data_IF_519487419737
#
_entry.id   IF_519487419737
#
_cell.length_a   1.000
_cell.length_b   1.000
_cell.length_c   1.000
_cell.angle_alpha   90.00
_cell.angle_beta   90.00
_cell.angle_gamma   90.00
#
_symmetry.space_group_name_H-M   'P 1'
#
loop_
_entity.id
_entity.type
_entity.pdbx_description
1 polymer ?
#
# COMPACT_ATOMS: atom_id res chain seq x y z
N UNK A 1 -32.86 -39.55 -20.22
CA UNK A 1 -31.31 -39.70 -20.77
C UNK A 1 -31.16 -40.92 -20.74
N UNK A 2 -29.62 -41.31 -21.52
CA UNK A 2 -28.98 -42.14 -21.61
C UNK A 2 -28.09 -42.28 -20.54
N UNK A 3 -28.50 -41.07 -19.60
CA UNK A 3 -27.12 -41.18 -17.97
C UNK A 3 -28.16 -41.74 -16.56
N UNK A 4 -29.37 -41.93 -16.87
CA UNK A 4 -30.31 -41.92 -16.23
C UNK A 4 -30.26 -43.32 -15.05
N UNK A 5 -29.68 -43.30 -13.77
CA UNK A 5 -29.42 -44.18 -13.12
C UNK A 5 -27.76 -44.48 -12.47
N UNK A 6 -27.50 -45.76 -12.29
CA UNK A 6 -26.32 -46.12 -11.92
C UNK A 6 -24.88 -45.66 -12.90
N UNK A 7 -25.45 -45.19 -14.57
CA UNK A 7 -25.23 -44.54 -15.13
C UNK A 7 -24.17 -43.34 -14.98
N UNK A 8 -25.12 -42.71 -14.24
CA UNK A 8 -24.87 -41.09 -13.92
C UNK A 8 -24.37 -40.95 -12.76
N UNK A 9 -24.23 -41.88 -11.90
CA UNK A 9 -22.86 -41.68 -10.86
C UNK A 9 -21.84 -41.90 -11.36
N UNK A 10 -20.88 -40.69 -11.05
CA UNK A 10 -19.27 -41.20 -11.22
C UNK A 10 -18.51 -40.95 -10.49
N UNK A 11 -17.54 -41.85 -10.51
CA UNK A 11 -16.62 -41.79 -9.52
C UNK A 11 -15.24 -40.72 -9.77
N UNK A 12 -14.48 -40.03 -9.28
CA UNK A 12 -13.59 -39.56 -9.18
C UNK A 12 -12.23 -39.70 -9.28
N UNK A 13 -10.72 -39.75 -9.57
CA UNK A 13 -9.81 -40.13 -9.19
C UNK A 13 -8.58 -39.42 -9.86
N UNK A 14 -7.09 -39.56 -9.29
CA UNK A 14 -5.98 -39.19 -9.89
C UNK A 14 -5.20 -40.35 -10.34
N UNK A 15 -4.94 -40.15 -11.63
CA UNK A 15 -4.27 -41.79 -11.78
C UNK A 15 -2.64 -42.00 -12.15
N UNK A 16 -2.28 -39.86 -11.71
CA UNK A 16 -0.92 -40.39 -11.97
C UNK A 16 -0.44 -39.09 -10.98
N UNK A 17 0.67 -39.53 -10.04
CA UNK A 17 1.40 -38.77 -9.38
C UNK A 17 0.73 -37.31 -8.88
N UNK A 18 1.27 -37.32 -7.68
CA UNK A 18 1.47 -35.92 -7.02
C UNK A 18 -0.08 -36.26 -5.80
N UNK A 19 -0.16 -37.28 -5.31
CA UNK A 19 -1.28 -37.35 -4.24
C UNK A 19 -0.09 -36.78 -2.55
N UNK A 20 0.48 -36.36 -2.72
CA UNK A 20 1.31 -35.86 -1.64
C UNK A 20 1.08 -34.26 -1.78
N UNK A 21 0.97 -33.98 -3.02
CA UNK A 21 0.41 -32.42 -3.12
C UNK A 21 -0.88 -32.24 -3.38
N UNK A 22 -1.79 -33.09 -3.86
CA UNK A 22 -3.22 -32.67 -3.96
C UNK A 22 -3.81 -34.23 -4.05
N UNK A 23 -5.15 -34.17 -3.83
CA UNK A 23 -5.97 -34.93 -3.94
C UNK A 23 -7.49 -34.76 -4.26
N UNK A 24 -8.55 -35.74 -4.63
CA UNK A 24 -9.61 -35.52 -4.86
C UNK A 24 -10.60 -36.29 -4.20
N UNK A 25 -12.09 -35.36 -4.38
CA UNK A 25 -13.34 -35.98 -4.05
C UNK A 25 -13.83 -36.94 -4.96
N UNK A 26 -13.94 -37.94 -4.56
CA UNK A 26 -14.65 -39.56 -5.16
C UNK A 26 -15.82 -38.88 -5.76
N UNK A 27 -16.84 -38.21 -5.11
CA UNK A 27 -18.10 -38.37 -5.32
C UNK A 27 -18.40 -36.84 -5.97
N UNK A 28 -17.35 -35.74 -6.14
CA UNK A 28 -17.96 -34.26 -6.27
C UNK A 28 -16.82 -33.78 -7.63
N UNK A 29 -15.38 -34.60 -7.57
CA UNK A 29 -14.23 -34.53 -8.84
C UNK A 29 -13.91 -33.27 -8.27
N UNK A 30 -14.24 -32.19 -7.17
CA UNK A 30 -13.50 -31.29 -6.63
C UNK A 30 -11.71 -31.69 -5.98
N UNK A 31 -11.09 -30.89 -6.70
CA UNK A 31 -9.34 -31.17 -6.57
C UNK A 31 -9.06 -30.34 -5.17
N UNK A 32 -8.28 -31.21 -4.59
CA UNK A 32 -7.81 -30.24 -3.69
C UNK A 32 -6.27 -30.00 -2.61
N UNK A 33 -5.73 -28.78 -1.98
CA UNK A 33 -4.03 -29.18 -1.74
C UNK A 33 -4.03 -29.81 -0.75
N UNK A 34 -3.11 -30.82 -0.92
CA UNK A 34 -2.62 -31.70 0.11
C UNK A 34 -1.64 -30.93 1.26
N UNK A 35 -0.26 -30.80 0.30
CA UNK A 35 0.98 -29.54 0.68
C UNK A 35 1.91 -29.49 -0.23
N UNK A 36 1.80 -28.14 -0.56
CA UNK A 36 2.41 -27.39 -1.11
C UNK A 36 3.73 -26.55 -1.03
N UNK A 37 3.91 -26.87 0.40
CA UNK A 37 4.87 -25.67 0.82
C UNK A 37 6.33 -26.20 0.50
N UNK A 38 7.01 -25.14 0.07
CA UNK A 38 8.54 -25.29 -0.32
C UNK A 38 8.02 -25.37 -1.95
N UNK A 39 7.14 -25.94 -3.00
CA UNK A 39 6.52 -26.51 -4.13
C UNK A 39 6.52 -25.22 -5.14
N UNK A 40 6.92 -25.23 -5.83
CA UNK A 40 6.77 -24.48 -7.07
C UNK A 40 6.84 -24.97 -8.51
N UNK A 41 6.41 -24.30 -9.68
CA UNK A 41 6.21 -24.89 -11.15
C UNK A 41 4.60 -25.20 -11.21
N UNK A 42 4.80 -25.90 -12.69
CA UNK A 42 3.47 -26.89 -12.98
C UNK A 42 3.03 -27.99 -13.05
N UNK A 43 2.75 -28.46 -12.21
CA UNK A 43 1.89 -29.59 -11.94
C UNK A 43 0.60 -30.56 -13.20
N UNK A 44 1.19 -31.88 -13.49
CA UNK A 44 0.00 -32.11 -14.32
C UNK A 44 -0.52 -33.19 -13.92
N UNK A 45 -1.90 -33.32 -13.15
CA UNK A 45 -2.89 -34.11 -12.68
C UNK A 45 -3.28 -34.68 -14.14
N UNK A 46 -3.98 -36.09 -13.88
CA UNK A 46 -4.65 -36.92 -14.74
C UNK A 46 -5.94 -37.04 -13.74
N UNK A 47 -7.00 -37.09 -14.72
CA UNK A 47 -8.09 -37.12 -13.71
C UNK A 47 -8.78 -38.15 -14.63
N UNK A 48 -9.41 -39.00 -14.16
CA UNK A 48 -10.35 -40.04 -14.46
C UNK A 48 -11.60 -39.84 -13.73
N UNK A 49 -12.96 -39.91 -14.48
CA UNK A 49 -13.95 -40.41 -14.21
C UNK A 49 -14.36 -42.08 -14.70
N UNK A 50 -14.99 -42.38 -13.52
CA UNK A 50 -15.67 -43.74 -14.05
C UNK A 50 -17.31 -43.90 -13.64
N UNK A 51 -17.83 -44.34 -14.63
CA UNK A 51 -19.69 -44.40 -14.02
C UNK A 51 -19.52 -45.72 -13.58
N UNK A 52 -20.66 -45.75 -12.89
CA UNK A 52 -20.85 -47.14 -12.01
C UNK A 52 -21.92 -48.12 -12.86
N UNK A 53 -21.64 -48.17 -14.20
CA UNK A 53 -23.15 -49.29 -14.84
C UNK A 53 -21.86 -50.81 -14.57
N UNK A 54 -22.56 -51.92 -14.78
CA UNK A 54 -22.71 -53.04 -15.12
C UNK A 54 -21.18 -53.65 -15.60
N UNK A 55 -21.40 -52.74 -17.01
CA UNK A 55 -19.54 -52.89 -17.53
C UNK A 55 -19.04 -51.32 -17.38
N UNK A 56 -18.10 -51.24 -16.75
CA UNK A 56 -17.45 -49.60 -16.05
C UNK A 56 -17.25 -49.02 -17.04
N UNK A 57 -17.27 -47.53 -17.37
CA UNK A 57 -16.54 -47.19 -18.28
C UNK A 57 -15.77 -45.88 -17.80
N UNK A 58 -14.95 -45.69 -18.68
CA UNK A 58 -13.55 -44.55 -18.24
C UNK A 58 -13.61 -43.41 -19.35
N UNK A 59 -12.88 -42.36 -18.31
CA UNK A 59 -12.73 -41.08 -19.38
C UNK A 59 -11.28 -40.82 -18.36
N UNK A 60 -10.26 -39.80 -19.10
CA UNK A 60 -9.64 -39.51 -18.76
C UNK A 60 -9.38 -38.06 -19.00
N UNK A 61 -8.89 -37.01 -18.21
CA UNK A 61 -8.09 -35.78 -18.82
C UNK A 61 -7.09 -35.21 -17.97
N UNK A 62 -6.44 -34.48 -18.47
CA UNK A 62 -5.27 -33.43 -17.82
C UNK A 62 -5.75 -32.14 -17.11
N UNK A 63 -5.45 -32.19 -16.08
CA UNK A 63 -5.55 -31.03 -14.98
C UNK A 63 -4.07 -30.09 -15.24
N UNK A 64 -3.85 -29.20 -15.11
CA UNK A 64 -2.29 -28.09 -15.00
C UNK A 64 -2.64 -27.60 -14.20
N UNK A 65 -2.27 -27.76 -13.05
CA UNK A 65 -2.09 -27.25 -11.82
C UNK A 65 -0.98 -25.93 -11.49
N UNK A 66 -0.61 -25.00 -11.57
CA UNK A 66 0.48 -24.18 -11.55
C UNK A 66 0.28 -23.53 -9.88
N UNK A 67 1.84 -23.89 -9.22
CA UNK A 67 1.82 -23.49 -7.59
C UNK A 67 2.76 -22.53 -7.79
N UNK A 68 2.78 -21.51 -7.90
CA UNK A 68 3.49 -20.14 -7.74
C UNK A 68 4.15 -19.85 -6.29
N UNK A 69 5.40 -19.68 -6.42
CA UNK A 69 6.38 -19.05 -4.94
C UNK A 69 5.73 -17.74 -4.98
N UNK A 70 4.50 -16.86 -5.38
CA UNK A 70 4.06 -15.98 -5.69
C UNK A 70 4.37 -15.17 -4.16
N UNK A 71 5.02 -14.09 -3.81
CA UNK A 71 4.43 -13.45 -2.90
C UNK A 71 3.28 -12.92 -2.84
N UNK A 72 2.48 -12.85 -2.09
CA UNK A 72 1.04 -11.48 -1.57
C UNK A 72 1.25 -10.61 -2.30
N UNK A 73 2.59 -10.20 -2.38
CA UNK A 73 2.71 -8.66 -2.89
C UNK A 73 2.06 -8.18 -4.47
N UNK A 74 2.08 -9.40 -5.32
CA UNK A 74 1.16 -8.97 -6.37
C UNK A 74 -0.21 -9.57 -6.55
N UNK A 75 -0.79 -9.94 -5.50
CA UNK A 75 -2.47 -9.72 -5.60
C UNK A 75 -3.03 -8.27 -5.56
N UNK A 76 -3.90 -8.47 -6.11
CA UNK A 76 -4.57 -6.90 -6.44
C UNK A 76 -5.87 -7.53 -5.51
N UNK A 77 -6.33 -6.48 -4.68
CA UNK A 77 -7.31 -6.48 -4.15
C UNK A 77 -8.91 -5.60 -4.25
N UNK A 78 -9.61 -6.24 -5.79
CA UNK A 78 -10.89 -5.74 -6.27
C UNK A 78 -12.21 -5.41 -5.54
N UNK A 79 -12.46 -4.18 -4.92
CA UNK A 79 -13.86 -4.06 -4.00
C UNK A 79 -14.81 -4.09 -4.96
N UNK A 80 -15.83 -4.26 -5.24
CA UNK A 80 -17.36 -4.42 -5.64
C UNK A 80 -18.96 -4.42 -5.14
N UNK A 81 -19.22 -3.11 -5.11
CA UNK A 81 -20.28 -2.80 -4.30
C UNK A 81 -21.50 -3.98 -4.70
N UNK A 82 -21.50 -5.25 -4.88
CA UNK A 82 -22.28 -6.28 -4.96
C UNK A 82 -22.65 -7.48 -3.69
N UNK A 83 -23.20 -8.09 -3.55
CA UNK A 83 -23.51 -8.80 -2.38
C UNK A 83 -22.68 -10.06 -2.87
N UNK A 84 -21.87 -10.74 -1.90
CA UNK A 84 -20.93 -12.20 -2.64
C UNK A 84 -21.72 -13.22 -3.13
N UNK A 85 -22.98 -13.23 -3.12
CA UNK A 85 -23.77 -14.72 -3.61
C UNK A 85 -24.21 -14.02 -4.78
N UNK A 86 -23.92 -12.73 -5.14
CA UNK A 86 -24.40 -12.10 -6.60
C UNK A 86 -22.82 -12.58 -7.63
N UNK A 87 -21.79 -12.00 -7.31
CA UNK A 87 -20.44 -11.77 -7.29
C UNK A 87 -19.63 -13.77 -7.99
N UNK A 88 -20.37 -14.37 -6.73
CA UNK A 88 -19.56 -15.58 -6.87
C UNK A 88 -20.40 -16.10 -7.97
N UNK A 89 -22.07 -16.54 -7.89
CA UNK A 89 -22.55 -16.93 -9.44
C UNK A 89 -22.26 -16.41 -10.61
N UNK A 90 -21.57 -15.30 -10.75
CA UNK A 90 -21.03 -14.71 -12.12
C UNK A 90 -20.02 -14.49 -11.74
N UNK A 91 -19.22 -15.22 -11.34
CA UNK A 91 -17.55 -15.54 -11.30
C UNK A 91 -16.69 -15.69 -12.34
N UNK A 92 -17.37 -16.42 -13.28
CA UNK A 92 -16.89 -17.04 -14.08
C UNK A 92 -16.83 -15.53 -15.26
N UNK A 93 -18.13 -14.81 -16.10
CA UNK A 93 -18.51 -13.46 -16.13
C UNK A 93 -17.72 -12.79 -15.85
N UNK A 94 -17.21 -12.39 -14.41
CA UNK A 94 -16.79 -11.27 -13.89
C UNK A 94 -15.13 -11.62 -14.21
N UNK A 95 -14.50 -12.75 -14.09
CA UNK A 95 -13.19 -13.37 -14.58
C UNK A 95 -12.77 -12.91 -16.20
N UNK A 96 -13.85 -13.65 -16.85
CA UNK A 96 -14.07 -13.08 -18.32
C UNK A 96 -14.19 -11.44 -18.89
N UNK A 97 -14.48 -10.97 -18.11
CA UNK A 97 -14.64 -9.32 -18.17
C UNK A 97 -13.25 -8.86 -17.73
N UNK A 98 -12.77 -9.19 -16.25
CA UNK A 98 -11.28 -8.55 -16.20
C UNK A 98 -10.26 -9.54 -17.24
N UNK A 99 -10.66 -10.23 -18.08
CA UNK A 99 -9.40 -10.75 -18.94
C UNK A 99 -9.79 -10.10 -20.13
N UNK A 100 -10.61 -9.70 -20.63
CA UNK A 100 -10.96 -8.89 -21.73
C UNK A 100 -10.60 -7.41 -21.21
N UNK A 101 -10.33 -6.95 -20.46
CA UNK A 101 -10.54 -5.78 -20.47
C UNK A 101 -8.66 -5.41 -20.06
N UNK A 102 -8.06 -6.19 -18.51
CA UNK A 102 -6.49 -6.11 -18.54
C UNK A 102 -5.84 -7.01 -19.84
N UNK A 103 -6.55 -7.56 -20.58
CA UNK A 103 -5.61 -8.02 -22.02
C UNK A 103 -4.56 -9.37 -21.32
N UNK A 104 -4.96 -9.52 -20.40
CA UNK A 104 -4.34 -10.51 -18.95
C UNK A 104 -4.81 -12.26 -19.07
N UNK A 105 -4.20 -13.05 -18.71
CA UNK A 105 -4.83 -14.37 -17.89
C UNK A 105 -4.94 -13.85 -16.13
N UNK A 106 -6.36 -13.85 -16.32
CA UNK A 106 -6.61 -13.48 -14.60
C UNK A 106 -7.36 -14.54 -13.62
N UNK A 107 -6.54 -14.49 -12.69
CA UNK A 107 -6.78 -15.76 -11.65
C UNK A 107 -7.79 -14.48 -10.31
N UNK A 108 -8.72 -15.43 -10.29
CA UNK A 108 -9.74 -14.77 -8.88
C UNK A 108 -9.18 -15.51 -7.98
N UNK A 109 -7.92 -15.36 -7.00
CA UNK A 109 -7.64 -16.30 -5.77
C UNK A 109 -8.50 -16.65 -4.46
N UNK A 110 -9.31 -15.29 -4.09
CA UNK A 110 -10.28 -15.37 -3.27
C UNK A 110 -11.61 -14.30 -3.55
N UNK A 111 -13.01 -14.61 -3.35
CA UNK A 111 -13.86 -13.46 -3.37
C UNK A 111 -14.51 -14.20 -1.82
N UNK A 112 -14.73 -12.71 -1.25
CA UNK A 112 -15.28 -12.61 0.29
C UNK A 112 -15.83 -11.57 0.80
N UNK A 113 -16.62 -11.78 1.36
CA UNK A 113 -17.51 -10.19 1.73
C UNK A 113 -16.73 -9.70 2.81
N UNK A 114 -16.92 -8.51 3.34
CA UNK A 114 -16.09 -7.69 4.43
C UNK A 114 -17.44 -8.10 5.19
N UNK A 115 -17.04 -8.85 6.14
CA UNK A 115 -17.44 -8.83 7.47
C UNK A 115 -16.55 -8.20 8.49
N UNK A 116 -17.19 -7.36 8.95
CA UNK A 116 -16.26 -6.49 9.97
C UNK A 116 -16.52 -6.98 11.28
N UNK A 117 -15.07 -7.76 11.73
CA UNK A 117 -14.97 -8.42 12.92
C UNK A 117 -15.31 -8.09 14.15
N UNK A 118 -16.49 -6.69 14.40
CA UNK A 118 -16.93 -6.27 15.52
C UNK A 118 -18.08 -5.42 15.24
N UNK A 119 -19.44 -6.43 15.11
CA UNK A 119 -20.78 -6.24 15.23
C UNK A 119 -21.58 -6.64 14.15
N UNK A 120 -22.75 -7.54 14.37
CA UNK A 120 -23.62 -7.73 13.15
C UNK A 120 -24.83 -6.87 12.52
N UNK A 121 -24.46 -5.51 12.23
CA UNK A 121 -24.76 -4.45 11.70
C UNK A 121 -24.59 -3.66 10.47
N UNK A 122 -23.78 -4.50 9.82
CA UNK A 122 -23.79 -3.71 8.79
C UNK A 122 -22.72 -4.87 7.77
N UNK A 123 -23.71 -5.34 6.69
CA UNK A 123 -22.86 -6.38 5.81
C UNK A 123 -23.18 -5.16 4.77
N UNK A 124 -21.94 -4.63 4.47
CA UNK A 124 -22.60 -3.93 3.62
C UNK A 124 -22.55 -4.79 2.26
N UNK A 125 -23.54 -4.32 1.26
CA UNK A 125 -23.48 -5.54 0.11
C UNK A 125 -21.98 -5.28 -0.88
N UNK A 126 -20.84 -5.23 -0.27
CA UNK A 126 -19.43 -5.24 -0.82
C UNK A 126 -18.82 -6.51 -0.42
N UNK A 127 -18.17 -7.09 -1.49
CA UNK A 127 -17.30 -8.40 -1.86
C UNK A 127 -16.02 -7.96 -2.46
N UNK A 128 -15.11 -8.40 -1.68
CA UNK A 128 -13.45 -8.53 -1.97
C UNK A 128 -13.08 -9.59 -2.78
N UNK A 129 -12.56 -9.25 -3.92
CA UNK A 129 -11.99 -10.34 -4.92
C UNK A 129 -10.92 -10.04 -4.79
N UNK A 130 -9.94 -10.75 -4.81
CA UNK A 130 -8.54 -10.76 -4.82
C UNK A 130 -8.03 -11.72 -6.11
N UNK A 131 -7.41 -10.99 -7.16
CA UNK A 131 -6.71 -11.35 -8.41
C UNK A 131 -5.38 -11.08 -8.45
N UNK A 132 -5.12 -12.29 -9.59
CA UNK A 132 -3.90 -12.19 -9.89
C UNK A 132 -4.04 -12.25 -11.51
N UNK A 133 -2.49 -11.55 -11.98
CA UNK A 133 -2.73 -11.61 -13.15
C UNK A 133 -1.34 -11.94 -14.12
N UNK A 134 -1.58 -12.83 -14.91
CA UNK A 134 -0.69 -12.97 -15.90
C UNK A 134 -0.76 -12.75 -17.10
N UNK A 135 0.21 -12.34 -17.71
CA UNK A 135 0.80 -12.07 -19.15
C UNK A 135 0.59 -13.20 -19.91
N UNK A 136 0.74 -13.29 -21.11
CA UNK A 136 0.97 -14.32 -22.57
C UNK A 136 1.80 -15.49 -22.15
N UNK A 137 2.97 -15.04 -21.48
CA UNK A 137 4.23 -15.65 -21.19
C UNK A 137 3.74 -16.46 -20.39
N UNK A 138 2.76 -16.73 -19.74
CA UNK A 138 2.51 -17.10 -18.02
C UNK A 138 3.43 -16.62 -17.03
N UNK A 139 4.21 -15.32 -17.00
CA UNK A 139 4.77 -14.72 -16.12
C UNK A 139 4.01 -13.29 -15.28
N UNK A 140 4.17 -13.91 -13.75
CA UNK A 140 3.19 -12.77 -13.32
C UNK A 140 3.48 -11.15 -13.74
N UNK A 141 2.23 -10.65 -12.91
CA UNK A 141 2.39 -9.28 -13.79
C UNK A 141 2.46 -8.95 -12.38
N UNK A 142 3.31 -7.44 -12.03
CA UNK A 142 3.33 -6.72 -10.83
C UNK A 142 2.29 -5.53 -10.81
N UNK A 143 1.66 -5.92 -9.22
CA UNK A 143 0.47 -5.98 -8.77
C UNK A 143 0.24 -3.85 -9.37
N UNK A 144 1.14 -3.36 -9.05
CA UNK A 144 1.07 -1.89 -9.56
C UNK A 144 0.59 -1.71 -11.23
N UNK A 145 0.78 -2.76 -12.34
CA UNK A 145 0.49 -2.72 -13.35
C UNK A 145 -1.05 -3.03 -13.87
N UNK A 146 -0.88 -3.58 -12.59
CA UNK A 146 -2.60 -4.41 -12.58
C UNK A 146 -3.81 -3.42 -12.20
N UNK A 147 -3.18 -3.06 -10.74
CA UNK A 147 -4.04 -1.43 -10.58
C UNK A 147 -4.00 -0.71 -11.26
N UNK A 148 -3.11 -0.25 -12.29
CA UNK A 148 -3.23 0.82 -13.00
C UNK A 148 -3.79 0.32 -14.06
N UNK A 149 -3.98 -0.64 -14.92
CA UNK A 149 -4.90 -0.85 -16.33
C UNK A 149 -5.98 -1.30 -15.11
N UNK A 150 -6.41 -1.51 -14.40
CA UNK A 150 -7.93 -1.54 -13.55
C UNK A 150 -8.68 -0.01 -13.39
N UNK A 151 -7.44 1.05 -13.29
CA UNK A 151 -7.91 2.54 -13.26
C UNK A 151 -8.51 2.92 -14.73
N UNK A 152 -7.39 2.44 -15.31
CA UNK A 152 -7.72 2.76 -17.18
C UNK A 152 -8.99 2.45 -17.72
N UNK A 153 -9.09 0.96 -16.87
CA UNK A 153 -10.47 0.63 -17.61
C UNK A 153 -11.37 0.43 -17.01
N UNK A 154 -11.36 1.13 -15.68
CA UNK A 154 -12.41 1.31 -14.72
C UNK A 154 -13.62 1.21 -15.24
N UNK A 155 -13.88 2.38 -15.93
CA UNK A 155 -15.02 2.69 -16.61
C UNK A 155 -16.07 1.59 -17.28
N UNK A 156 -15.18 0.97 -18.26
CA UNK A 156 -15.83 0.29 -18.99
C UNK A 156 -16.00 -1.43 -18.62
N UNK A 157 -15.19 -1.62 -17.35
CA UNK A 157 -15.11 -2.61 -16.47
C UNK A 157 -16.47 -2.37 -15.58
N UNK A 158 -17.03 -1.67 -14.96
CA UNK A 158 -18.42 -1.19 -14.23
C UNK A 158 -19.47 -0.98 -15.31
N UNK A 159 -19.32 -0.42 -16.40
CA UNK A 159 -20.64 -0.91 -17.84
C UNK A 159 -20.62 -2.29 -17.90
N UNK A 160 -20.17 -3.43 -18.31
CA UNK A 160 -19.71 -4.36 -18.68
C UNK A 160 -20.44 -5.14 -17.55
N UNK A 161 -20.27 -5.14 -15.88
CA UNK A 161 -20.75 -5.53 -14.77
C UNK A 161 -21.71 -5.45 -14.47
N UNK A 162 -22.50 -3.90 -14.66
CA UNK A 162 -23.59 -3.47 -14.18
C UNK A 162 -24.36 -4.44 -15.32
N UNK A 163 -24.26 -4.63 -17.00
CA UNK A 163 -25.01 -5.36 -17.51
C UNK A 163 -25.03 -7.07 -16.79
N UNK A 164 -24.20 -7.60 -16.74
CA UNK A 164 -24.21 -9.04 -16.23
C UNK A 164 -25.02 -8.91 -14.25
N UNK A 165 -24.87 -8.34 -13.61
CA UNK A 165 -25.50 -8.47 -12.11
C UNK A 165 -26.82 -7.20 -12.48
N UNK A 166 -27.21 -6.76 -13.71
CA UNK A 166 -28.57 -6.37 -13.88
C UNK A 166 -28.75 -5.22 -12.73
N UNK A 167 -27.23 -4.59 -12.11
CA UNK A 167 -27.37 -3.46 -10.87
C UNK A 167 -26.56 -2.43 -11.55
N UNK A 168 -26.56 -1.29 -10.56
CA UNK A 168 -25.17 -0.53 -10.56
C UNK A 168 -23.80 -0.75 -10.13
N UNK A 169 -22.94 -0.52 -10.56
CA UNK A 169 -21.42 -1.73 -10.20
C UNK A 169 -20.65 -0.13 -9.72
N UNK A 170 -19.87 -0.30 -8.69
CA UNK A 170 -18.64 0.02 -8.51
C UNK A 170 -17.55 -0.62 -8.42
N UNK A 171 -16.92 -0.35 -9.09
CA UNK A 171 -15.42 -1.08 -8.58
C UNK A 171 -14.30 -0.85 -8.15
N UNK A 172 -13.85 -0.54 -6.70
CA UNK A 172 -12.83 0.18 -6.34
C UNK A 172 -11.21 -0.65 -6.15
N UNK A 173 -10.48 -0.15 -6.16
CA UNK A 173 -9.03 -0.98 -5.68
C UNK A 173 -8.80 -0.55 -4.25
N UNK A 174 -8.73 -1.53 -3.23
CA UNK A 174 -8.47 -1.39 -2.02
C UNK A 174 -6.79 -1.54 -2.08
N UNK A 175 -6.31 -0.57 -1.65
CA UNK A 175 -4.72 -0.28 -1.32
C UNK A 175 -4.54 -1.23 0.02
N UNK A 176 -3.55 -2.12 0.34
CA UNK A 176 -3.01 -2.15 1.38
C UNK A 176 -2.73 -1.02 2.05
N UNK A 177 -3.30 -1.01 3.57
CA UNK A 177 -2.94 0.17 4.05
C UNK A 177 -1.41 0.67 4.40
N UNK A 178 -1.15 1.74 3.53
CA UNK A 178 0.12 2.25 4.22
C UNK A 178 0.60 2.07 5.18
N UNK A 179 1.36 0.76 5.29
CA UNK A 179 2.24 0.37 6.61
C UNK A 179 2.25 1.86 7.25
N UNK A 180 1.45 1.59 8.19
CA UNK A 180 1.09 3.09 9.28
C UNK A 180 2.80 3.20 9.73
N UNK A 181 3.13 4.09 9.12
CA UNK A 181 4.72 4.74 9.54
C UNK A 181 4.67 4.13 10.96
N UNK A 182 5.74 3.47 11.69
CA UNK A 182 6.36 3.15 12.72
C UNK A 182 6.10 4.46 13.48
N UNK A 183 5.50 4.47 14.74
CA UNK A 183 5.84 5.20 15.75
C UNK A 183 7.26 6.09 15.72
N UNK A 184 8.14 5.38 15.75
CA UNK A 184 9.70 5.48 15.81
C UNK A 184 9.90 6.62 14.48
N UNK A 185 9.32 6.11 13.38
CA UNK A 185 9.75 7.23 12.02
C UNK A 185 9.06 8.21 12.12
N UNK A 186 7.72 8.50 12.60
CA UNK A 186 6.97 9.23 13.25
C UNK A 186 7.91 10.37 14.26
N UNK A 187 8.13 10.27 14.89
CA UNK A 187 8.73 10.68 15.79
C UNK A 187 10.08 11.16 15.72
N UNK A 188 11.10 10.25 14.68
CA UNK A 188 12.47 10.65 13.91
C UNK A 188 11.77 12.15 13.08
N UNK A 189 11.16 11.73 12.33
CA UNK A 189 10.78 12.87 11.74
C UNK A 189 10.10 14.31 12.41
N UNK A 190 9.39 14.29 13.38
CA UNK A 190 8.83 15.53 14.46
C UNK A 190 10.16 15.47 14.63
N UNK A 191 11.13 15.21 15.17
CA UNK A 191 12.09 15.28 16.27
C UNK A 191 13.17 16.18 15.27
N UNK A 192 13.61 15.78 13.97
CA UNK A 192 14.28 15.97 12.61
C UNK A 192 13.56 17.49 12.34
N UNK A 193 12.24 18.18 12.57
CA UNK A 193 11.53 19.21 11.96
C UNK A 193 12.47 20.05 13.08
N UNK A 194 11.88 19.46 13.94
CA UNK A 194 12.26 20.16 15.91
C UNK A 194 13.49 20.88 15.51
N UNK A 195 14.44 20.23 15.77
CA UNK A 195 15.60 20.53 15.54
C UNK A 195 15.84 21.32 14.28
N UNK A 196 15.54 21.32 13.27
CA UNK A 196 15.77 22.34 12.11
C UNK A 196 15.43 23.22 12.77
N UNK A 197 14.29 23.71 13.07
CA UNK A 197 13.33 25.28 13.39
C UNK A 197 14.13 25.58 14.76
N UNK A 198 14.59 24.93 15.44
CA UNK A 198 15.30 25.67 16.48
C UNK A 198 16.60 25.96 16.39
N UNK A 199 17.37 25.41 15.16
CA UNK A 199 18.82 25.68 14.37
C UNK A 199 18.58 27.26 13.93
N UNK A 200 17.69 26.80 13.23
CA UNK A 200 17.03 28.22 11.82
C UNK A 200 17.11 29.43 12.92
N UNK A 201 15.93 29.32 13.84
CA UNK A 201 15.95 30.38 15.27
C UNK A 201 16.70 30.84 15.94
N UNK A 202 17.77 29.83 16.13
CA UNK A 202 19.01 29.89 17.02
C UNK A 202 19.79 30.95 16.12
N UNK A 203 20.21 30.47 14.94
CA UNK A 203 21.22 31.20 13.88
C UNK A 203 20.79 32.82 13.61
N UNK A 204 19.13 32.74 13.70
CA UNK A 204 18.17 33.91 13.53
C UNK A 204 18.65 35.29 14.63
N UNK A 205 18.81 34.58 15.55
CA UNK A 205 19.04 35.33 16.74
C UNK A 205 20.46 35.52 17.07
N UNK A 206 21.44 35.11 16.74
CA UNK A 206 22.82 34.95 16.89
C UNK A 206 23.20 35.78 15.90
N UNK A 207 22.84 35.87 14.84
CA UNK A 207 22.50 37.38 13.65
C UNK A 207 22.53 38.54 14.04
N UNK A 208 20.83 38.82 14.70
CA UNK A 208 20.53 39.79 15.07
C UNK A 208 21.43 40.43 16.15
N UNK A 209 21.87 39.32 17.08
CA UNK A 209 22.72 40.07 18.48
C UNK A 209 24.08 40.40 18.07
N UNK A 210 24.48 39.74 16.83
CA UNK A 210 25.90 39.99 16.38
C UNK A 210 25.57 41.68 15.26
N UNK A 211 24.72 41.57 15.00
CA UNK A 211 24.24 43.08 14.42
C UNK A 211 24.03 44.33 15.37
N UNK A 212 23.29 43.75 16.38
CA UNK A 212 23.27 44.74 17.56
C UNK A 212 24.11 45.17 18.43
N UNK A 213 25.38 44.33 18.65
CA UNK A 213 26.44 44.28 18.91
C UNK A 213 27.78 45.60 18.14
N UNK A 214 27.35 45.18 16.73
CA UNK A 214 28.45 46.00 15.75
C UNK A 214 27.48 47.45 15.55
N UNK A 215 26.27 47.21 16.01
CA UNK A 215 25.51 49.38 15.99
C UNK A 215 26.02 49.77 17.16
N UNK A 216 26.20 48.90 18.74
CA UNK A 216 27.01 49.72 19.57
C UNK A 216 27.79 50.18 19.64
N UNK A 217 28.84 49.45 19.25
CA UNK A 217 29.85 49.40 19.08
C UNK A 217 30.06 50.78 17.88
N UNK A 218 29.55 50.74 16.94
CA UNK A 218 29.72 52.14 15.79
C UNK A 218 29.52 52.93 16.57
N UNK A 219 28.38 53.30 17.36
CA UNK A 219 27.51 54.45 18.32
C UNK A 219 28.64 54.89 19.10
N UNK A 220 29.45 53.93 19.92
CA UNK A 220 30.54 54.19 20.95
C UNK A 220 31.69 55.03 20.12
N UNK A 221 31.97 54.06 18.64
CA UNK A 221 33.19 54.51 17.92
C UNK A 221 32.82 56.46 17.73
N UNK A 222 31.70 56.56 17.37
CA UNK A 222 31.33 57.93 17.20
C UNK A 222 31.29 59.15 18.31
N UNK A 223 30.46 58.62 19.20
CA UNK A 223 30.81 59.69 20.82
C UNK A 223 31.87 59.52 21.06
N UNK A 224 33.26 58.20 20.42
CA UNK A 224 34.68 59.01 20.68
C UNK A 224 35.23 59.84 19.84
N UNK A 225 34.88 60.03 18.84
CA UNK A 225 35.42 60.52 17.74
C UNK A 225 34.75 61.93 17.77
N UNK A 226 33.20 62.51 18.33
CA UNK A 226 32.54 63.58 18.60
C UNK A 226 32.78 64.23 19.70
N UNK A 227 33.64 63.37 20.42
CA UNK A 227 34.60 63.53 21.80
C UNK A 227 35.83 64.33 22.12
N UNK A 228 36.44 63.92 20.52
CA UNK A 228 37.86 64.40 20.67
C UNK A 228 37.87 65.57 20.00
N UNK A 229 36.99 65.55 19.01
CA UNK A 229 36.89 67.02 18.36
C UNK A 229 35.93 68.72 18.54
N UNK A 230 36.05 68.70 20.01
CA UNK A 230 35.42 69.58 20.86
C UNK A 230 36.71 70.26 21.53
N UNK A 231 37.05 71.25 20.76
CA UNK A 231 38.05 71.97 21.71
C UNK A 231 37.54 72.91 22.77
N UNK A 232 36.40 73.52 22.67
CA UNK A 232 35.51 74.79 23.41
C UNK A 232 34.51 74.18 24.15
N UNK A 233 34.36 74.35 25.03
CA UNK A 233 33.66 74.08 26.41
C UNK A 233 34.09 75.79 26.84
N UNK A 234 33.28 76.38 26.76
CA UNK A 234 33.22 77.66 27.58
C UNK A 234 32.61 78.16 28.44
N UNK A 235 32.83 78.03 29.86
CA UNK A 235 32.54 78.11 31.36
C UNK A 235 31.83 79.54 31.38
N UNK A 236 30.31 80.15 31.70
CA UNK A 236 30.40 81.19 32.11
C UNK A 236 30.02 81.52 33.24
N UNK A 237 30.66 82.22 34.44
CA UNK A 237 30.57 83.09 35.62
C UNK A 237 29.93 82.09 36.32
N UNK A 238 31.77 82.26 37.23
CA UNK A 238 31.74 82.83 38.89
C UNK A 238 31.44 82.19 40.29
N UNK A 239 32.78 81.55 40.60
CA UNK A 239 33.22 81.67 41.90
C UNK A 239 34.60 81.17 42.18
N UNK A 240 35.66 82.02 42.45
CA UNK A 240 36.71 81.52 42.42
C UNK A 240 36.56 81.18 44.25
N UNK A 241 37.21 80.00 44.50
CA UNK A 241 37.73 79.21 45.49
C UNK A 241 39.09 78.90 45.36
N UNK A 242 40.19 79.69 45.82
CA UNK A 242 41.19 79.10 46.35
C UNK A 242 42.02 77.33 45.46
N UNK A 243 43.47 78.12 44.91
CA UNK A 243 44.40 77.65 44.51
C UNK A 243 44.85 76.65 45.89
N UNK A 244 45.00 75.78 46.54
CA UNK A 244 45.56 75.11 47.45
C UNK A 244 46.83 74.02 46.10
N UNK A 245 48.00 74.67 46.74
CA UNK A 245 49.53 74.07 46.86
C UNK A 245 49.68 72.60 45.86
N UNK A 246 50.20 72.54 45.09
CA UNK A 246 50.91 71.15 44.07
C UNK A 246 52.45 70.92 45.76
N UNK A 247 52.40 69.87 45.90
CA UNK A 247 53.84 69.15 46.60
C UNK A 247 53.34 67.63 46.35
N UNK A 248 53.77 67.02 45.18
CA UNK A 248 55.18 66.23 45.24
C UNK A 248 54.24 64.57 46.51
N UNK A 249 54.87 63.34 45.51
CA UNK A 249 56.12 63.42 44.80
C UNK A 249 55.74 61.31 43.71
N UNK A 250 55.76 61.08 42.83
CA UNK A 250 56.64 59.41 42.35
C UNK A 250 56.25 58.53 42.86
N UNK A 251 56.31 57.37 42.10
CA UNK A 251 56.40 56.36 41.73
C UNK A 251 55.26 55.09 42.38
#
# INVERSE_FOLDING_TARGET
DPDSGDNGLLLYSLVTGQTNEFDIDENTGQIFTVSVAGRAGTFNLEVQATDQGTTRLTAQTTVNVTVDSSSSSNIVMLVLNQKINVVERHSAEVQRVLEEKLEWNVYMVNIYSKESETKARSSTDETQVNILAFDEAYQEVPAEDVKRKLREQKEDIEVELERIFSAPVSAAIEEAPAASTSPELVAAIVLGVLLAGTFIAFLAYVLLDLKRKRKQDLVKKVEFTESIDNPWAVDKNGSLKSLEKLEHMNY
#
